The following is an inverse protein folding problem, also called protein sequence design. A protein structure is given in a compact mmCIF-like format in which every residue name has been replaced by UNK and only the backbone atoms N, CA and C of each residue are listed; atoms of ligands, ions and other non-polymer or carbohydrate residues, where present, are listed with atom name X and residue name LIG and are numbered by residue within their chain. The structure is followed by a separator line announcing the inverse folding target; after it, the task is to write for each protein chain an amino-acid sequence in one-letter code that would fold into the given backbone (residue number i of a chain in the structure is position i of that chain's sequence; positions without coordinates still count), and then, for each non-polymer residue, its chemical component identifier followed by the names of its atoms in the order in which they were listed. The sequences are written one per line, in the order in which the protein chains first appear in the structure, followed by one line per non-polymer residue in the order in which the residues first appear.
data_IF_691137540422
#
_entry.id   IF_691137540422
#
_cell.length_a   1.000
_cell.length_b   1.000
_cell.length_c   1.000
_cell.angle_alpha   90.00
_cell.angle_beta   90.00
_cell.angle_gamma   90.00
#
_symmetry.space_group_name_H-M   'P 1'
#
loop_
_entity.id
_entity.type
_entity.pdbx_description
1 polymer ?
#
# COMPACT_ATOMS: atom_id res chain seq x y z
N UNK A 1 9.43 -5.09 19.25
CA UNK A 1 8.92 -6.87 18.71
C UNK A 1 9.58 -7.62 18.74
N UNK A 2 11.12 -7.46 18.05
CA UNK A 2 12.28 -8.70 17.63
C UNK A 2 12.17 -9.30 19.26
N UNK A 3 12.64 -8.36 20.02
CA UNK A 3 13.10 -9.33 21.43
C UNK A 3 11.39 -9.80 22.38
N UNK A 4 10.59 -9.04 22.13
CA UNK A 4 9.81 -9.75 22.60
C UNK A 4 8.93 -11.63 21.85
N UNK A 5 9.34 -11.65 21.42
CA UNK A 5 9.36 -12.79 20.50
C UNK A 5 10.63 -13.85 20.69
N UNK A 6 11.50 -12.87 20.76
CA UNK A 6 13.06 -13.87 21.38
C UNK A 6 12.70 -14.44 22.55
N UNK A 7 12.42 -13.16 23.59
CA UNK A 7 12.02 -13.67 25.08
C UNK A 7 10.89 -14.87 25.14
N UNK A 8 9.91 -14.68 23.80
CA UNK A 8 9.01 -15.84 24.61
C UNK A 8 9.84 -17.77 24.05
N UNK A 9 10.35 -17.14 22.97
CA UNK A 9 11.19 -18.45 22.53
C UNK A 9 12.34 -18.45 23.72
N UNK A 10 12.67 -17.94 23.80
CA UNK A 10 13.55 -18.41 25.53
C UNK A 10 13.07 -18.85 26.96
N UNK A 11 12.06 -18.89 26.86
CA UNK A 11 11.12 -19.43 28.12
C UNK A 11 10.18 -18.54 28.76
N UNK A 12 9.84 -17.00 28.25
CA UNK A 12 9.07 -16.08 29.02
C UNK A 12 8.02 -17.07 28.70
N UNK A 13 7.35 -16.27 29.86
CA UNK A 13 5.36 -16.49 29.67
C UNK A 13 4.71 -15.31 29.47
N UNK A 14 4.89 -14.57 29.95
CA UNK A 14 4.39 -13.28 29.62
C UNK A 14 5.25 -11.88 28.55
N UNK A 15 4.65 -11.08 28.12
CA UNK A 15 5.00 -10.07 27.78
C UNK A 15 4.21 -8.92 27.50
N UNK A 16 4.26 -7.95 27.68
CA UNK A 16 3.71 -6.23 27.58
C UNK A 16 4.03 -6.21 26.48
N UNK A 17 2.57 -5.45 26.04
CA UNK A 17 2.47 -4.99 24.68
C UNK A 17 1.33 -3.96 24.41
N UNK A 18 1.19 -2.95 23.16
CA UNK A 18 0.22 -2.06 23.17
C UNK A 18 -0.29 -1.63 21.84
N UNK A 19 -1.55 -1.58 21.48
CA UNK A 19 -2.20 -1.20 20.44
C UNK A 19 -1.31 -0.21 19.81
N UNK A 20 -1.06 -0.15 18.75
CA UNK A 20 0.07 0.56 17.72
C UNK A 20 1.32 1.25 18.52
N UNK A 21 1.64 0.58 19.11
CA UNK A 21 3.09 0.53 20.01
C UNK A 21 2.81 1.72 20.81
N UNK A 22 1.21 2.28 21.37
CA UNK A 22 1.33 3.19 22.26
C UNK A 22 1.47 3.44 23.67
N UNK A 23 2.63 4.36 23.95
CA UNK A 23 3.23 4.46 25.07
C UNK A 23 4.24 5.15 25.52
N UNK A 24 5.12 5.44 26.61
CA UNK A 24 6.22 6.45 26.47
C UNK A 24 6.93 6.27 25.21
N UNK A 25 7.39 7.85 25.66
CA UNK A 25 8.87 7.95 24.15
C UNK A 25 8.30 7.35 22.72
N UNK A 26 9.11 6.36 22.75
CA UNK A 26 9.23 5.33 21.63
C UNK A 26 8.42 4.41 21.62
N UNK A 27 7.31 4.27 22.79
CA UNK A 27 6.02 3.05 23.03
C UNK A 27 6.75 1.52 23.51
N UNK A 28 5.78 0.96 23.19
CA UNK A 28 5.89 -0.79 23.58
C UNK A 28 6.04 -1.48 22.42
N UNK A 29 6.27 -2.87 22.64
CA UNK A 29 5.96 -3.94 21.25
C UNK A 29 4.69 -3.73 21.29
N UNK A 30 4.33 -3.56 19.52
CA UNK A 30 3.17 -3.38 18.93
C UNK A 30 2.28 -5.05 19.13
N UNK A 31 1.28 -4.52 19.60
CA UNK A 31 0.81 -6.04 19.94
C UNK A 31 0.19 -6.70 18.37
N UNK A 32 -0.27 -5.27 17.91
CA UNK A 32 -0.95 -6.57 16.34
C UNK A 32 0.60 -7.01 15.85
N UNK A 33 1.55 -6.87 15.78
CA UNK A 33 2.76 -7.50 15.08
C UNK A 33 3.31 -9.02 15.84
N UNK A 34 3.10 -8.88 16.78
CA UNK A 34 3.32 -9.76 17.96
C UNK A 34 2.12 -10.45 17.79
N UNK A 35 1.19 -10.64 17.71
CA UNK A 35 -0.14 -11.13 17.66
C UNK A 35 0.01 -12.40 15.71
N UNK A 36 0.66 -11.15 14.98
CA UNK A 36 0.60 -11.71 13.86
C UNK A 36 1.56 -12.44 13.46
N UNK A 37 2.85 -12.27 14.65
CA UNK A 37 3.90 -13.44 13.88
C UNK A 37 3.67 -14.27 14.94
N UNK A 38 2.69 -14.62 16.25
CA UNK A 38 2.52 -15.68 16.56
C UNK A 38 1.23 -16.89 15.96
N UNK A 39 0.93 -16.15 15.16
CA UNK A 39 -0.14 -16.76 14.35
C UNK A 39 0.26 -17.40 13.55
N UNK A 40 1.59 -16.62 12.58
CA UNK A 40 2.11 -17.02 11.48
C UNK A 40 3.40 -17.92 11.49
N UNK A 41 4.42 -17.83 12.51
CA UNK A 41 5.47 -18.77 12.70
C UNK A 41 5.35 -19.72 14.01
N UNK A 42 4.49 -19.59 15.02
CA UNK A 42 3.96 -20.07 15.96
C UNK A 42 2.71 -20.80 15.97
N UNK A 43 2.16 -21.17 15.38
CA UNK A 43 0.80 -21.79 15.21
C UNK A 43 -0.77 -21.13 16.36
N UNK A 44 -0.05 -20.03 17.31
CA UNK A 44 -0.98 -19.82 18.27
C UNK A 44 -2.12 -19.15 17.55
N UNK A 45 -3.11 -20.06 17.48
CA UNK A 45 -4.53 -19.49 17.16
C UNK A 45 -5.77 -19.01 18.08
N UNK A 46 -5.09 -18.50 19.07
CA UNK A 46 -5.95 -18.27 20.44
C UNK A 46 -6.66 -16.61 19.86
N UNK A 47 -5.87 -15.61 19.33
CA UNK A 47 -6.40 -14.38 18.93
C UNK A 47 -7.31 -14.96 17.48
N UNK A 48 -8.02 -13.64 17.90
CA UNK A 48 -8.78 -13.37 16.29
C UNK A 48 -7.67 -12.16 15.73
N UNK A 49 -7.10 -13.14 14.84
CA UNK A 49 -5.91 -12.22 13.98
C UNK A 49 -7.03 -11.01 13.07
N UNK A 50 -8.24 -11.49 12.14
CA UNK A 50 -8.92 -10.75 11.38
C UNK A 50 -9.69 -9.84 11.94
N UNK A 51 -9.62 -9.72 13.79
CA UNK A 51 -10.11 -8.22 14.44
C UNK A 51 -8.89 -7.11 14.64
N UNK A 52 -7.80 -7.35 14.19
CA UNK A 52 -7.23 -6.34 14.30
C UNK A 52 -7.19 -5.07 13.66
N UNK A 53 -8.06 -5.02 12.32
CA UNK A 53 -7.98 -3.41 12.06
C UNK A 53 -8.98 -2.79 12.32
N UNK A 54 -9.98 -3.99 12.54
CA UNK A 54 -11.65 -2.99 13.63
C UNK A 54 -10.93 -2.49 15.09
N UNK A 55 -10.05 -3.28 15.81
CA UNK A 55 -9.07 -2.59 17.17
C UNK A 55 -8.18 -1.68 17.18
N UNK A 56 -7.69 -1.61 15.71
CA UNK A 56 -6.59 -0.60 15.57
C UNK A 56 -7.89 0.80 15.49
N UNK A 57 -8.90 0.68 14.63
CA UNK A 57 -9.62 1.74 14.23
C UNK A 57 -10.23 2.32 15.51
N UNK A 58 -10.55 1.37 16.42
CA UNK A 58 -11.26 1.54 17.52
C UNK A 58 -10.22 2.74 18.88
N UNK A 59 -9.02 2.17 18.31
CA UNK A 59 -7.86 3.07 19.14
C UNK A 59 -6.82 3.87 18.60
N UNK A 60 -7.06 3.93 17.33
CA UNK A 60 -6.64 5.58 16.36
C UNK A 60 -8.03 6.46 16.82
N UNK A 61 -9.24 6.03 16.88
CA UNK A 61 -10.32 6.90 17.41
C UNK A 61 -10.49 7.15 18.86
N UNK A 62 -9.88 6.16 19.93
CA UNK A 62 -10.09 6.62 21.34
C UNK A 62 -8.84 7.44 21.62
N UNK A 63 -7.79 6.99 21.00
CA UNK A 63 -6.42 7.97 21.36
C UNK A 63 -6.50 9.37 20.82
N UNK A 64 -6.91 9.57 19.55
CA UNK A 64 -6.94 10.49 18.86
C UNK A 64 -5.29 10.64 17.79
N UNK A 65 -4.98 9.35 17.95
CA UNK A 65 -3.31 9.15 17.47
C UNK A 65 -3.83 8.48 15.91
N UNK A 66 -3.56 9.22 15.05
CA UNK A 66 -3.50 8.19 14.04
C UNK A 66 -2.26 7.20 13.46
N UNK A 67 -2.23 6.37 12.52
CA UNK A 67 -1.51 5.09 12.52
C UNK A 67 -0.96 5.70 11.29
N UNK A 68 0.29 5.01 10.80
CA UNK A 68 1.11 6.00 9.48
C UNK A 68 0.71 5.14 8.91
N UNK A 69 0.44 5.34 7.20
CA UNK A 69 -0.04 4.41 6.91
C UNK A 69 0.91 3.00 6.16
N UNK A 70 2.19 3.31 6.62
CA UNK A 70 2.81 2.01 6.70
C UNK A 70 3.12 1.44 7.59
N UNK A 71 2.53 1.13 8.81
CA UNK A 71 2.41 0.49 9.67
C UNK A 71 2.70 -0.44 9.46
N UNK A 72 3.66 -1.97 9.91
CA UNK A 72 3.78 -3.37 9.74
C UNK A 72 2.26 -3.81 10.24
N UNK A 73 2.54 -5.00 9.41
CA UNK A 73 0.83 -5.79 9.79
C UNK A 73 -0.58 -4.67 9.16
N UNK A 74 -0.52 -3.47 9.92
CA UNK A 74 -1.71 -3.19 9.47
C UNK A 74 -2.33 -1.74 9.17
N UNK A 75 -0.54 -0.99 7.98
CA UNK A 75 -1.25 0.56 8.08
C UNK A 75 -2.34 -0.19 6.51
N UNK A 76 -2.10 0.41 5.62
CA UNK A 76 -3.40 1.03 4.47
C UNK A 76 -2.58 1.08 3.53
N UNK A 77 -1.08 0.72 3.50
CA UNK A 77 0.14 0.68 2.68
C UNK A 77 0.85 -0.74 1.91
N UNK A 78 0.48 -1.48 2.91
CA UNK A 78 1.14 -2.80 3.63
C UNK A 78 0.83 -3.67 2.12
N UNK A 79 -0.21 -3.53 1.12
CA UNK A 79 -0.08 -4.38 -0.06
C UNK A 79 -0.33 -3.40 -0.90
N UNK A 80 0.20 -2.22 -1.16
CA UNK A 80 0.47 -1.40 -1.91
C UNK A 80 1.73 -1.59 -2.45
N UNK A 81 1.54 -1.63 -4.05
CA UNK A 81 3.10 -2.07 -5.01
C UNK A 81 2.89 -0.95 -5.77
N UNK A 82 3.85 -0.16 -6.11
CA UNK A 82 4.20 1.00 -7.06
C UNK A 82 5.48 0.99 -8.28
N UNK A 83 6.65 -0.02 -7.58
CA UNK A 83 7.69 -0.06 -8.00
C UNK A 83 7.59 -1.02 -9.66
N UNK A 84 7.89 -1.03 -10.70
CA UNK A 84 7.49 -2.12 -11.63
C UNK A 84 7.60 -2.92 -11.44
N UNK A 85 8.69 -3.75 -11.03
CA UNK A 85 9.24 -4.89 -10.83
C UNK A 85 8.12 -5.54 -9.89
N UNK A 86 7.94 -5.01 -8.62
CA UNK A 86 7.16 -5.20 -7.44
C UNK A 86 5.82 -5.80 -8.23
N UNK A 87 4.94 -4.63 -8.68
CA UNK A 87 3.60 -4.62 -9.81
C UNK A 87 3.66 -5.46 -10.36
N UNK A 88 4.96 -6.13 -11.26
CA UNK A 88 4.30 -7.35 -12.17
C UNK A 88 4.79 -8.13 -11.43
N UNK A 89 5.25 -8.50 -10.36
CA UNK A 89 5.44 -9.86 -9.72
C UNK A 89 3.82 -10.42 -8.75
N UNK A 90 3.16 -8.90 -8.07
CA UNK A 90 1.84 -9.18 -7.63
C UNK A 90 1.04 -9.58 -8.96
N UNK A 91 0.95 -8.71 -9.80
CA UNK A 91 0.01 -8.93 -11.14
C UNK A 91 0.22 -10.76 -11.53
N UNK A 92 1.07 -11.04 -11.50
CA UNK A 92 1.46 -12.66 -11.60
C UNK A 92 0.93 -13.59 -10.25
N UNK A 93 1.33 -13.52 -9.12
CA UNK A 93 1.77 -14.08 -8.12
C UNK A 93 1.59 -13.03 -7.13
N UNK A 94 0.41 -12.76 -6.33
CA UNK A 94 0.31 -11.96 -5.07
C UNK A 94 1.43 -12.82 -4.36
N UNK A 95 1.77 -14.10 -3.92
CA UNK A 95 2.31 -14.73 -2.80
C UNK A 95 4.08 -14.05 -3.08
N UNK A 96 4.54 -12.79 -4.01
CA UNK A 96 5.90 -13.09 -4.59
C UNK A 96 6.23 -11.81 -3.44
N UNK A 97 5.23 -11.13 -3.72
CA UNK A 97 5.72 -9.91 -2.85
C UNK A 97 4.28 -8.97 -1.67
N UNK A 98 3.74 -10.18 -1.13
CA UNK A 98 2.76 -10.15 -0.19
C UNK A 98 2.96 -11.41 0.87
N UNK A 99 4.11 -11.59 1.91
CA UNK A 99 3.83 -12.27 3.02
C UNK A 99 3.36 -12.10 3.90
N UNK A 100 2.28 -10.84 4.20
CA UNK A 100 1.25 -10.07 4.83
C UNK A 100 0.41 -10.02 3.87
N UNK A 101 -0.78 -10.96 3.84
CA UNK A 101 -1.84 -10.45 3.39
C UNK A 101 -2.71 -9.52 4.56
N UNK A 102 -3.22 -8.65 4.03
CA UNK A 102 -4.48 -7.42 4.53
C UNK A 102 -5.16 -8.04 4.47
N UNK A 103 -6.27 -9.01 3.76
CA UNK A 103 -7.58 -9.78 4.40
C UNK A 103 -7.38 -10.47 5.67
N UNK A 104 -5.80 -10.80 6.28
CA UNK A 104 -5.83 -11.85 7.24
C UNK A 104 -5.94 -10.81 8.60
N UNK A 105 -5.64 -9.73 8.52
CA UNK A 105 -5.49 -8.96 9.55
C UNK A 105 -7.21 -8.25 9.72
N UNK A 106 -8.29 -8.03 8.60
CA UNK A 106 -9.21 -7.65 8.62
C UNK A 106 -9.34 -6.24 7.58
N UNK A 107 -8.08 -5.84 6.82
CA UNK A 107 -8.42 -4.71 6.25
C UNK A 107 -8.30 -4.90 5.03
N UNK A 108 -10.04 -3.99 4.71
CA UNK A 108 -10.76 -4.09 3.23
C UNK A 108 -10.00 -3.16 2.03
N UNK A 109 -9.31 -2.11 2.42
CA UNK A 109 -8.66 -1.54 1.05
C UNK A 109 -7.83 -1.53 0.36
N UNK A 110 -7.73 -3.36 -0.05
CA UNK A 110 -7.01 -3.94 -0.82
C UNK A 110 -7.37 -5.10 -0.92
N UNK A 111 -8.85 -5.30 -0.94
CA UNK A 111 -9.00 -6.81 -1.58
C UNK A 111 -8.90 -6.95 -2.93
N UNK A 112 -9.32 -6.28 -4.10
CA UNK A 112 -9.37 -5.83 -5.10
C UNK A 112 -7.82 -5.92 -5.67
N UNK A 113 -7.16 -6.37 -6.50
CA UNK A 113 -5.92 -6.58 -7.03
C UNK A 113 -5.62 -5.47 -8.02
N UNK A 114 -6.47 -4.27 -8.10
CA UNK A 114 -6.59 -2.90 -8.52
C UNK A 114 -6.30 -2.04 -7.43
N UNK A 115 -6.35 -2.05 -6.32
CA UNK A 115 -6.20 -1.52 -5.26
C UNK A 115 -4.95 -1.56 -4.85
N UNK A 116 -3.92 -2.85 -4.94
CA UNK A 116 -3.18 -2.98 -4.82
C UNK A 116 -1.74 -2.51 -5.75
N UNK A 117 -2.17 -1.89 -7.05
CA UNK A 117 -1.66 -1.48 -8.17
C UNK A 117 -1.54 0.33 -7.73
N UNK A 118 -0.20 1.17 -7.03
CA UNK A 118 -0.22 2.01 -7.25
C UNK A 118 0.60 2.39 -8.50
N UNK A 119 0.21 3.58 -9.12
CA UNK A 119 1.35 4.69 -10.46
C UNK A 119 1.96 5.33 -9.63
N UNK A 120 3.44 5.58 -9.65
CA UNK A 120 4.18 6.42 -9.36
C UNK A 120 5.21 6.79 -10.49
N UNK A 121 6.41 7.59 -9.95
CA UNK A 121 7.40 7.52 -10.87
C UNK A 121 8.32 6.54 -11.50
N UNK A 122 8.42 5.61 -10.31
CA UNK A 122 8.78 4.51 -10.30
C UNK A 122 8.13 3.22 -11.18
N UNK A 123 6.51 3.59 -11.39
CA UNK A 123 5.60 2.47 -12.09
C UNK A 123 6.12 1.43 -13.57
N UNK A 124 6.25 0.33 -13.79
CA UNK A 124 6.38 -0.04 -15.19
C UNK A 124 5.49 0.05 -16.09
N UNK A 125 5.56 -0.55 -17.34
CA UNK A 125 4.77 -0.79 -18.54
C UNK A 125 3.15 -1.46 -17.85
N UNK A 126 3.69 -2.06 -17.47
CA UNK A 126 2.74 -3.69 -16.88
C UNK A 126 1.58 -3.18 -16.00
N UNK A 127 2.05 -1.87 -15.27
CA UNK A 127 1.30 -1.50 -13.96
C UNK A 127 -0.06 -0.34 -14.93
N UNK A 128 0.78 0.52 -16.15
CA UNK A 128 -0.06 1.05 -16.94
C UNK A 128 -1.32 0.26 -17.93
N UNK A 129 -0.84 -0.99 -18.62
CA UNK A 129 -1.31 -1.75 -19.14
C UNK A 129 -2.62 -2.10 -18.60
N UNK A 130 -2.39 -2.65 -17.10
CA UNK A 130 -3.35 -3.17 -16.13
C UNK A 130 -4.24 -2.37 -15.53
N UNK A 131 -3.99 -1.09 -15.76
CA UNK A 131 -5.02 0.27 -15.18
C UNK A 131 -6.07 0.55 -16.45
N UNK A 132 -5.12 0.36 -17.38
CA UNK A 132 -5.98 0.92 -19.03
C UNK A 132 -6.85 -0.57 -19.05
N UNK A 133 -6.61 -1.90 -18.79
CA UNK A 133 -7.25 -2.70 -19.27
C UNK A 133 -8.37 -2.82 -18.46
N UNK A 134 -8.40 -2.46 -16.99
CA UNK A 134 -9.55 -2.47 -15.96
C UNK A 134 -10.67 -1.56 -16.46
N UNK A 135 -9.56 -0.29 -17.34
CA UNK A 135 -10.63 0.69 -17.84
C UNK A 135 -11.90 0.59 -19.24
N UNK A 136 -11.49 -0.92 -19.41
CA UNK A 136 -11.65 -1.36 -20.86
C UNK A 136 -11.01 -1.17 -21.85
N UNK A 137 -9.98 -0.79 -21.79
CA UNK A 137 -8.70 -0.29 -23.01
C UNK A 137 -7.78 -1.26 -23.20
N UNK A 138 -7.77 -1.69 -24.35
CA UNK A 138 -6.32 -3.08 -24.35
C UNK A 138 -5.23 -2.27 -25.35
N UNK A 139 -3.95 -2.57 -24.46
CA UNK A 139 -2.83 -2.20 -25.48
C UNK A 139 -1.80 -3.01 -24.94
N UNK A 140 -1.12 -3.53 -25.85
CA UNK A 140 0.33 -3.93 -25.76
C UNK A 140 1.15 -3.39 -24.70
N UNK A 141 2.25 -4.24 -23.82
CA UNK A 141 2.98 -3.05 -23.23
C UNK A 141 4.01 -2.28 -24.37
N UNK A 142 4.26 -2.70 -25.54
CA UNK A 142 5.38 -2.16 -26.09
C UNK A 142 4.42 -0.89 -27.11
N UNK A 143 3.43 -1.06 -26.42
CA UNK A 143 2.25 0.09 -27.56
C UNK A 143 2.82 1.47 -27.57
N UNK A 144 3.20 2.38 -28.08
CA UNK A 144 4.19 3.67 -28.05
C UNK A 144 3.39 4.69 -26.90
N UNK A 145 1.97 4.54 -27.01
CA UNK A 145 1.28 5.76 -26.23
C UNK A 145 1.09 4.99 -24.53
N UNK A 146 1.38 3.56 -24.65
CA UNK A 146 2.21 3.39 -22.42
C UNK A 146 3.13 3.80 -22.35
N UNK A 147 4.53 3.86 -23.64
CA UNK A 147 5.73 4.69 -23.39
C UNK A 147 5.47 6.39 -22.53
N UNK A 148 4.46 7.16 -23.58
CA UNK A 148 4.24 7.96 -23.70
C UNK A 148 3.41 8.79 -22.43
N UNK A 149 2.35 7.94 -21.67
CA UNK A 149 1.82 7.80 -20.33
C UNK A 149 2.90 7.58 -19.30
N UNK A 150 3.66 7.23 -19.57
CA UNK A 150 5.25 6.87 -18.19
C UNK A 150 5.94 7.87 -18.17
N UNK A 151 6.11 8.30 -19.62
CA UNK A 151 6.84 9.46 -19.34
C UNK A 151 6.32 10.88 -19.27
N UNK A 152 5.05 10.97 -19.22
CA UNK A 152 4.23 11.84 -19.00
C UNK A 152 3.91 12.00 -17.39
N UNK A 153 3.95 10.78 -16.84
CA UNK A 153 3.85 10.53 -15.15
C UNK A 153 5.12 10.95 -14.79
N UNK A 154 6.03 11.01 -15.31
CA UNK A 154 7.41 10.95 -14.76
C UNK A 154 7.82 12.36 -14.38
N UNK A 155 7.05 13.24 -15.44
CA UNK A 155 7.76 14.59 -15.76
C UNK A 155 6.61 15.41 -14.42
N UNK A 156 5.69 14.89 -14.53
CA UNK A 156 4.33 15.09 -13.28
C UNK A 156 5.40 15.19 -12.06
N UNK A 157 6.31 14.36 -11.78
CA UNK A 157 7.05 13.76 -10.43
C UNK A 157 8.16 15.26 -10.83
N UNK A 158 9.24 15.04 -11.64
CA UNK A 158 9.69 16.16 -12.17
C UNK A 158 9.29 17.74 -11.48
N UNK A 159 8.08 18.03 -11.68
CA UNK A 159 7.73 18.94 -11.69
C UNK A 159 6.78 19.13 -9.98
N UNK A 160 7.30 18.05 -9.39
CA UNK A 160 6.95 18.46 -7.97
C UNK A 160 5.67 17.43 -7.26
N UNK A 161 4.88 17.10 -8.29
CA UNK A 161 4.27 15.88 -7.47
C UNK A 161 4.86 14.98 -6.79
N UNK A 162 3.83 14.97 -5.41
CA UNK A 162 4.42 14.03 -4.27
C UNK A 162 3.13 12.88 -3.98
N UNK A 163 2.43 12.67 -4.48
CA UNK A 163 1.13 11.95 -4.44
C UNK A 163 1.08 10.82 -5.90
N UNK A 164 0.75 9.63 -5.48
CA UNK A 164 0.23 8.51 -6.26
C UNK A 164 -0.49 9.36 -7.74
N UNK A 165 -0.37 9.00 -8.72
CA UNK A 165 -0.93 9.37 -9.78
C UNK A 165 -2.50 8.18 -9.61
N UNK A 166 -3.97 8.97 -9.93
CA UNK A 166 -5.14 7.99 -9.54
C UNK A 166 -5.14 7.21 -10.72
N UNK A 167 -6.04 6.23 -11.17
CA UNK A 167 -6.19 5.31 -12.37
C UNK A 167 -6.91 6.18 -13.42
N UNK A 168 -7.89 6.66 -12.79
CA UNK A 168 -8.91 7.88 -13.33
C UNK A 168 -8.21 8.90 -14.54
N UNK A 169 -6.60 9.53 -13.87
CA UNK A 169 -5.94 10.45 -14.52
C UNK A 169 -5.13 9.97 -15.14
N UNK A 170 -4.47 7.98 -15.24
CA UNK A 170 -4.16 7.24 -16.43
C UNK A 170 -5.02 7.44 -17.52
N UNK A 171 -5.98 7.13 -17.23
CA UNK A 171 -7.49 6.88 -18.23
C UNK A 171 -7.30 7.78 -19.05
N UNK A 172 -7.18 9.40 -18.26
CA UNK A 172 -7.20 10.55 -18.98
C UNK A 172 -6.02 10.85 -20.21
N UNK A 173 -5.10 10.74 -19.41
CA UNK A 173 -3.71 10.75 -20.19
C UNK A 173 -3.83 9.95 -21.63
N UNK A 174 -4.32 8.79 -21.37
CA UNK A 174 -4.85 7.76 -22.61
C UNK A 174 -4.88 8.52 -23.74
N UNK A 175 -6.76 8.85 -23.22
CA UNK A 175 -7.56 9.90 -23.82
C UNK A 175 -6.85 11.10 -24.79
N UNK A 176 -6.45 11.44 -24.07
CA UNK A 176 -5.31 13.13 -24.80
C UNK A 176 -4.40 12.53 -25.50
N UNK A 177 -3.57 11.43 -25.15
CA UNK A 177 -2.61 11.11 -26.09
C UNK A 177 -2.96 10.40 -27.49
N UNK A 178 -4.61 9.68 -27.09
CA UNK A 178 -4.86 9.39 -28.50
C UNK A 178 -5.41 10.51 -29.14
N UNK A 179 -6.18 11.54 -28.55
CA UNK A 179 -6.74 12.17 -29.64
C UNK A 179 -5.96 13.63 -30.12
N UNK A 180 -4.76 13.16 -29.71
CA UNK A 180 -3.64 14.39 -30.29
C UNK A 180 -4.13 15.86 -29.55
N UNK A 181 -4.59 16.05 -28.09
CA UNK A 181 -4.95 16.69 -27.94
C UNK A 181 -3.90 17.44 -27.03
N UNK A 182 -3.24 18.73 -26.69
CA UNK A 182 -2.61 19.15 -25.99
C UNK A 182 -2.85 18.57 -24.57
N UNK A 183 -1.84 18.37 -23.55
CA UNK A 183 -1.74 18.30 -22.35
C UNK A 183 -1.78 19.93 -21.24
N UNK A 184 -3.18 19.78 -20.70
CA UNK A 184 -3.28 21.03 -19.41
C UNK A 184 -2.28 20.65 -19.18
N UNK A 185 -1.17 21.52 -18.35
CA UNK A 185 -0.70 21.60 -17.13
C UNK A 185 -1.03 22.36 -16.17
N UNK A 186 -2.22 22.12 -15.70
CA UNK A 186 -2.78 22.50 -14.40
C UNK A 186 -3.83 21.91 -13.76
N UNK A 187 -3.14 21.09 -12.48
CA UNK A 187 -3.58 21.32 -10.77
C UNK A 187 -2.24 21.37 -10.12
N UNK A 188 -1.56 22.22 -10.38
CA UNK A 188 -0.56 22.44 -9.19
C UNK A 188 -0.67 23.78 -9.41
N UNK A 189 -2.09 24.17 -8.59
CA UNK A 189 -2.70 24.98 -7.56
C UNK A 189 -3.31 24.99 -6.66
N UNK A 190 -2.69 25.38 -5.22
CA UNK A 190 -3.65 24.97 -3.38
C UNK A 190 -3.11 23.80 -2.60
N UNK A 191 -1.63 23.71 -2.44
CA UNK A 191 -1.39 23.65 -0.96
C UNK A 191 -0.06 24.29 -0.60
N UNK A 192 -0.17 25.47 -0.69
CA UNK A 192 0.87 26.06 -0.11
C UNK A 192 -0.11 25.92 1.52
N UNK A 193 0.89 25.78 2.79
CA UNK A 193 1.30 26.18 3.59
C UNK A 193 -0.02 26.73 4.88
N UNK A 194 -0.55 25.47 5.44
CA UNK A 194 -0.97 26.10 6.86
C UNK A 194 -0.36 24.71 7.72
#
# INVERSE_FOLDING_TARGET
MGNAIEALRAGAKWIDTSICRLGERGGFASLEAVLYNLYKHFDVKKYKINKLAELIAFVEKASGINLPPNTPIVGRNISRHESGIHAHGVLRDISLYEKVRAEEVGLTQCEDLKERIVIGETSGRESIVFVLRNAGINLDKNDPIVSKILLKIQEQYLFGRKTSVPHEEVVELYRMISSGSKVPVSVIEETTIK
#
